data_IF_604695071960
#
_entry.id   IF_604695071960
#
_cell.length_a   1.000
_cell.length_b   1.000
_cell.length_c   1.000
_cell.angle_alpha   90.00
_cell.angle_beta   90.00
_cell.angle_gamma   90.00
#
_symmetry.space_group_name_H-M   'P 1'
#
loop_
_entity.id
_entity.type
_entity.pdbx_description
1 polymer ?
#
# COMPACT_ATOMS: atom_id res chain seq x y z
N UNK A 1 -13.84 -5.47 -13.82
CA UNK A 1 -14.89 -4.88 -12.96
C UNK A 1 -13.91 -4.02 -12.09
N UNK A 2 -12.72 -3.98 -12.31
CA UNK A 2 -11.32 -2.89 -11.43
C UNK A 2 -11.42 -3.52 -10.14
N UNK A 3 -9.98 -4.31 -9.73
CA UNK A 3 -9.70 -4.66 -8.50
C UNK A 3 -9.00 -3.94 -7.86
N UNK A 4 -8.99 -3.27 -6.54
CA UNK A 4 -8.20 -2.30 -6.07
C UNK A 4 -7.82 -2.67 -4.51
N UNK A 5 -6.93 -2.33 -4.19
CA UNK A 5 -6.72 -2.34 -2.81
C UNK A 5 -6.91 -1.22 -2.16
N UNK A 6 -7.97 -1.02 -0.91
CA UNK A 6 -8.12 0.32 -0.48
C UNK A 6 -7.17 0.19 1.07
N UNK A 7 -6.21 1.38 1.20
CA UNK A 7 -5.98 1.53 2.68
C UNK A 7 -7.00 2.71 2.85
N UNK A 8 -6.93 2.62 4.20
CA UNK A 8 -7.93 3.26 5.08
C UNK A 8 -7.15 3.48 6.45
N UNK A 9 -6.66 4.83 6.20
CA UNK A 9 -6.08 5.68 7.82
C UNK A 9 -7.42 6.50 8.30
N UNK A 10 -7.50 5.62 9.87
CA UNK A 10 -8.40 6.63 10.91
C UNK A 10 -7.89 7.97 11.12
N UNK A 11 -6.93 8.31 10.90
CA UNK A 11 -6.20 9.50 11.13
C UNK A 11 -5.46 9.96 10.27
N UNK A 12 -5.08 11.62 9.73
CA UNK A 12 -3.94 11.91 8.60
C UNK A 12 -2.93 11.35 9.68
N UNK A 13 -2.12 10.45 8.59
CA UNK A 13 -0.97 9.94 9.01
C UNK A 13 -0.38 8.88 7.69
N UNK A 14 0.71 9.16 7.49
CA UNK A 14 1.76 8.45 6.53
C UNK A 14 1.51 6.94 6.14
N UNK A 15 0.57 6.64 5.22
CA UNK A 15 0.22 5.32 5.41
C UNK A 15 1.87 4.94 3.70
N UNK A 16 2.83 3.99 3.88
CA UNK A 16 3.62 3.87 2.80
C UNK A 16 3.39 2.60 2.24
N UNK A 17 3.80 2.50 0.61
CA UNK A 17 3.36 1.05 0.26
C UNK A 17 4.78 1.10 0.10
N UNK A 18 5.41 -0.20 -0.16
CA UNK A 18 7.03 -0.68 -0.38
C UNK A 18 6.82 -1.93 -1.27
N UNK A 19 7.46 -1.74 -2.54
CA UNK A 19 7.87 -2.89 -2.81
C UNK A 19 8.58 -4.44 -1.97
N UNK A 20 9.00 -5.33 -2.48
CA UNK A 20 10.09 -6.41 -1.90
C UNK A 20 11.44 -6.08 -1.59
N UNK A 21 11.82 -4.83 -2.81
CA UNK A 21 13.15 -4.21 -2.87
C UNK A 21 13.01 -2.97 -1.44
N UNK A 22 11.90 -3.14 -1.18
CA UNK A 22 11.92 -1.33 0.14
C UNK A 22 11.99 -0.41 -0.71
N UNK A 23 11.54 -0.31 -2.37
CA UNK A 23 11.48 0.71 -3.47
C UNK A 23 9.84 1.25 -2.68
N UNK A 24 9.78 2.99 -2.60
CA UNK A 24 8.42 3.42 -2.33
C UNK A 24 7.37 3.63 -3.11
N UNK A 25 6.56 2.66 -3.42
CA UNK A 25 5.31 2.92 -4.31
C UNK A 25 4.69 3.88 -4.74
N UNK A 26 4.04 4.30 -3.03
CA UNK A 26 2.98 4.99 -2.79
C UNK A 26 3.36 4.96 -1.40
N UNK A 27 3.19 6.61 -1.29
CA UNK A 27 2.75 7.60 -0.01
C UNK A 27 1.70 8.33 0.21
N UNK A 28 0.67 8.31 0.99
CA UNK A 28 -0.50 8.78 1.33
C UNK A 28 -0.86 9.14 2.62
N UNK A 29 -0.92 10.74 3.14
CA UNK A 29 -1.52 10.92 4.55
C UNK A 29 -3.03 10.76 4.70
N UNK A 30 -3.71 10.35 3.99
CA UNK A 30 -5.52 10.08 3.42
C UNK A 30 -5.71 8.54 3.23
N UNK A 31 -6.94 8.10 3.18
CA UNK A 31 -7.77 7.30 2.25
C UNK A 31 -7.06 7.26 1.11
N UNK A 32 -6.55 5.87 0.63
CA UNK A 32 -5.97 5.55 -0.57
C UNK A 32 -6.52 4.57 -1.43
N UNK A 33 -6.76 4.68 -2.78
CA UNK A 33 -7.47 3.23 -3.42
C UNK A 33 -5.76 3.18 -4.50
N UNK A 34 -5.36 2.18 -4.56
CA UNK A 34 -4.54 1.58 -5.51
C UNK A 34 -5.39 0.78 -6.21
N UNK A 35 -4.90 1.30 -7.67
CA UNK A 35 -5.53 0.12 -8.78
C UNK A 35 -4.76 -0.99 -8.90
N UNK A 36 -5.21 -2.18 -8.92
CA UNK A 36 -4.48 -3.55 -8.69
C UNK A 36 -3.74 -3.62 -9.90
N UNK A 37 -4.06 -2.99 -10.99
CA UNK A 37 -3.60 -3.55 -12.46
C UNK A 37 -2.57 -2.63 -12.28
N UNK A 38 -2.09 -1.26 -11.73
CA UNK A 38 -1.12 -0.57 -11.83
C UNK A 38 -0.06 -0.86 -11.12
N UNK A 39 0.20 -2.31 -10.28
CA UNK A 39 0.88 -3.05 -9.80
C UNK A 39 1.91 -4.34 -10.17
N UNK A 40 2.83 -4.69 -10.43
CA UNK A 40 3.67 -6.04 -10.73
C UNK A 40 2.74 -7.04 -10.17
N UNK A 41 2.90 -8.30 -10.39
CA UNK A 41 3.05 -9.28 -9.63
C UNK A 41 4.31 -9.34 -8.47
N UNK A 42 3.80 -9.69 -7.43
CA UNK A 42 5.06 -9.60 -6.32
C UNK A 42 4.57 -9.49 -5.07
N UNK A 43 5.04 -9.37 -4.13
CA UNK A 43 5.52 -9.01 -2.69
C UNK A 43 5.28 -7.37 -2.41
N UNK A 44 4.35 -6.89 -1.49
CA UNK A 44 4.34 -5.51 -1.06
C UNK A 44 4.21 -5.43 0.23
N UNK A 45 5.00 -4.70 1.05
CA UNK A 45 4.43 -4.43 2.35
C UNK A 45 3.48 -2.47 2.41
N UNK A 46 3.07 -2.58 3.19
CA UNK A 46 2.32 -1.80 4.02
C UNK A 46 2.85 -1.34 5.31
N UNK A 47 2.99 0.22 5.52
CA UNK A 47 3.49 0.35 6.41
C UNK A 47 2.77 1.67 7.23
N UNK A 48 2.21 1.31 7.95
CA UNK A 48 1.67 1.90 8.81
C UNK A 48 2.45 3.26 9.77
N UNK A 49 1.58 4.40 10.20
CA UNK A 49 2.34 5.25 10.92
C UNK A 49 2.78 4.97 11.95
N UNK A 50 2.15 4.14 13.15
CA UNK A 50 2.68 3.59 14.09
C UNK A 50 3.83 2.35 13.85
N UNK A 51 4.49 2.74 12.64
CA UNK A 51 5.67 1.50 12.15
C UNK A 51 4.89 -0.49 12.26
N UNK A 52 3.89 -0.42 12.04
CA UNK A 52 3.44 -1.94 11.52
C UNK A 52 3.21 -2.13 10.68
N UNK A 53 4.07 -2.93 9.94
CA UNK A 53 4.13 -3.63 8.52
C UNK A 53 2.96 -4.73 8.11
N UNK A 54 1.94 -4.70 7.55
CA UNK A 54 1.22 -5.21 6.47
C UNK A 54 2.18 -5.46 5.22
N UNK A 55 1.48 -7.07 5.26
CA UNK A 55 2.05 -7.58 3.69
C UNK A 55 1.24 -8.20 2.95
N UNK A 56 0.82 -8.20 1.62
CA UNK A 56 0.07 -8.56 0.72
C UNK A 56 1.26 -9.04 -0.47
N UNK A 57 0.41 -10.42 -1.07
CA UNK A 57 0.79 -10.57 -2.59
C UNK A 57 -0.18 -10.55 -3.73
N UNK A 58 0.38 -9.39 -4.50
CA UNK A 58 -0.36 -9.20 -5.93
C UNK A 58 -0.18 -10.75 -6.68
N UNK A 59 -1.18 -11.96 -7.02
CA UNK A 59 -0.67 -12.56 -7.87
C UNK A 59 -0.95 -12.35 -9.31
#
# INVERSE_FOLDING_TARGET
>A
SGRYVEVRSPVESPIRILSVGGELVLESTTNTRIDAASLHSGLYLIQLPDGHLLKFVKK
#
